data_IF_775417577383
#
_entry.id   IF_775417577383
#
_cell.length_a   1.000
_cell.length_b   1.000
_cell.length_c   1.000
_cell.angle_alpha   90.00
_cell.angle_beta   90.00
_cell.angle_gamma   90.00
#
_symmetry.space_group_name_H-M   'P 1'
#
loop_
_entity.id
_entity.type
_entity.pdbx_description
1 polymer ?
#
# COMPACT_ATOMS: atom_id res chain seq x y z
N UNK A 1 -18.04 26.42 -4.36
CA UNK A 1 -18.31 24.68 -4.19
C UNK A 1 -18.72 24.69 -2.66
N UNK A 2 -19.61 24.05 -2.14
CA UNK A 2 -19.97 23.57 -0.89
C UNK A 2 -18.58 22.61 -0.20
N UNK A 3 -18.12 23.34 1.11
CA UNK A 3 -17.10 22.25 1.58
C UNK A 3 -17.92 21.36 1.99
N UNK A 4 -18.16 20.37 1.72
CA UNK A 4 -17.95 19.19 2.62
C UNK A 4 -17.30 18.50 3.77
N UNK A 5 -18.06 18.55 5.02
CA UNK A 5 -16.75 18.74 6.03
C UNK A 5 -16.48 16.91 6.11
N UNK A 6 -15.10 17.18 6.43
CA UNK A 6 -14.69 15.69 6.24
C UNK A 6 -13.58 15.69 4.54
N UNK A 7 -13.89 16.32 3.77
CA UNK A 7 -12.52 16.15 2.28
C UNK A 7 -11.18 16.68 3.00
N UNK A 8 -10.58 17.89 3.89
CA UNK A 8 -9.31 18.57 3.99
C UNK A 8 -8.48 17.41 3.92
N UNK A 9 -7.69 17.67 3.35
CA UNK A 9 -6.39 17.12 3.40
C UNK A 9 -5.98 16.84 5.08
N UNK A 10 -5.09 15.65 5.60
CA UNK A 10 -5.18 15.25 6.83
C UNK A 10 -3.35 14.65 6.97
N UNK A 11 -2.66 15.47 7.41
CA UNK A 11 -1.60 15.51 7.90
C UNK A 11 -0.91 14.21 8.54
N UNK A 12 0.08 13.61 7.62
CA UNK A 12 0.59 12.15 8.27
C UNK A 12 0.81 12.28 9.63
N UNK A 13 0.40 10.77 10.37
CA UNK A 13 0.38 10.85 11.89
C UNK A 13 1.32 9.39 11.82
N UNK A 14 2.25 9.57 12.76
CA UNK A 14 3.39 8.41 13.28
C UNK A 14 2.67 7.89 14.16
N UNK A 15 2.54 6.61 14.64
CA UNK A 15 2.22 6.08 15.88
C UNK A 15 3.41 4.46 16.06
N UNK A 16 3.05 3.84 16.91
CA UNK A 16 4.31 3.02 17.26
C UNK A 16 2.59 1.87 17.41
N UNK A 17 2.97 0.73 16.87
CA UNK A 17 1.92 -0.33 17.42
C UNK A 17 3.50 -1.88 17.14
N UNK A 18 3.03 -2.10 18.72
CA UNK A 18 3.87 -3.47 19.19
C UNK A 18 5.48 -2.98 18.73
N UNK A 19 5.61 -2.35 18.92
CA UNK A 19 7.15 -1.37 18.74
C UNK A 19 7.63 -1.32 17.02
N UNK A 20 6.35 -1.38 16.09
CA UNK A 20 6.55 -1.43 14.84
C UNK A 20 5.99 0.40 14.60
N UNK A 21 6.98 1.36 14.05
CA UNK A 21 6.45 2.56 13.52
C UNK A 21 5.83 2.45 12.04
N UNK A 22 4.22 3.04 12.26
CA UNK A 22 3.27 2.95 12.24
C UNK A 22 2.95 4.22 11.02
N UNK A 23 2.71 4.60 10.12
CA UNK A 23 2.41 5.78 9.46
C UNK A 23 1.50 5.64 8.49
N UNK A 24 0.75 6.96 8.81
CA UNK A 24 -0.84 6.96 8.77
C UNK A 24 -0.99 8.18 7.71
N UNK A 25 -0.92 8.12 6.45
CA UNK A 25 -1.29 9.23 5.55
C UNK A 25 -2.79 9.65 4.92
N UNK A 26 -2.90 10.80 4.09
CA UNK A 26 -3.98 10.48 3.29
C UNK A 26 -3.62 10.55 2.14
N UNK A 27 -3.35 11.26 1.03
CA UNK A 27 -3.25 10.80 -0.22
C UNK A 27 -1.92 9.31 -0.19
N UNK A 28 -2.12 8.81 -0.82
CA UNK A 28 -1.03 7.43 -1.13
C UNK A 28 0.06 7.47 -1.11
N UNK A 29 0.38 8.13 -1.86
CA UNK A 29 1.72 8.31 -2.63
C UNK A 29 2.37 9.00 -1.64
N UNK A 30 2.03 10.09 -0.28
CA UNK A 30 3.16 10.31 0.25
C UNK A 30 3.52 9.16 1.33
N UNK A 31 3.36 8.00 1.17
CA UNK A 31 3.86 6.94 2.15
C UNK A 31 5.36 6.53 1.62
N UNK A 32 5.65 6.77 0.14
CA UNK A 32 6.38 6.83 -0.43
C UNK A 32 8.10 7.54 0.38
N UNK A 33 7.67 8.60 0.88
CA UNK A 33 8.88 8.89 1.71
C UNK A 33 9.32 8.32 3.10
N UNK A 34 9.09 7.75 3.83
CA UNK A 34 8.72 6.38 4.47
C UNK A 34 9.23 5.39 3.86
N UNK A 35 8.95 4.83 3.52
CA UNK A 35 10.03 3.70 2.61
C UNK A 35 11.03 4.18 2.15
N UNK A 36 11.37 5.29 1.60
CA UNK A 36 12.61 5.99 1.69
C UNK A 36 13.63 6.17 2.11
N UNK A 37 13.23 6.49 3.78
CA UNK A 37 13.51 6.78 4.59
C UNK A 37 14.14 5.43 5.45
N UNK A 38 13.22 4.07 5.67
CA UNK A 38 13.45 2.96 5.99
C UNK A 38 14.89 2.88 5.46
N UNK A 39 14.92 2.81 3.98
CA UNK A 39 15.92 1.84 3.22
C UNK A 39 17.22 2.89 3.37
N UNK A 40 17.05 4.21 3.61
CA UNK A 40 18.32 4.74 3.34
C UNK A 40 18.44 5.63 4.64
N UNK A 41 18.33 5.31 6.10
CA UNK A 41 18.52 5.61 7.33
C UNK A 41 20.16 5.23 7.93
N UNK A 42 19.98 4.16 7.17
CA UNK A 42 21.61 3.79 7.82
C UNK A 42 23.10 3.89 6.86
N UNK A 43 24.04 4.04 7.68
CA UNK A 43 25.49 3.85 6.78
C UNK A 43 25.87 3.02 5.87
N UNK A 44 24.94 1.83 6.41
CA UNK A 44 25.24 0.30 5.83
C UNK A 44 24.87 0.57 4.38
N UNK A 45 25.11 -0.44 3.81
CA UNK A 45 24.84 -1.14 2.07
C UNK A 45 23.33 -1.68 2.44
N UNK A 46 22.42 -0.42 2.23
CA UNK A 46 20.64 -1.05 2.36
C UNK A 46 20.56 -2.21 1.20
N UNK A 47 20.07 -2.92 2.02
CA UNK A 47 19.19 -4.54 0.71
C UNK A 47 17.79 -3.66 0.70
N UNK A 48 17.86 -3.53 -0.42
CA UNK A 48 16.21 -3.16 -0.78
C UNK A 48 14.98 -3.59 -0.03
N UNK A 49 13.78 -3.04 0.43
CA UNK A 49 12.79 -3.72 1.31
C UNK A 49 11.98 -4.85 0.28
N UNK A 50 11.32 -5.97 0.42
CA UNK A 50 10.17 -6.25 0.11
C UNK A 50 9.13 -5.52 0.73
N UNK A 51 8.03 -5.01 -0.52
CA UNK A 51 6.91 -4.50 -0.02
C UNK A 51 5.91 -5.51 0.07
N UNK A 52 4.74 -6.03 0.69
CA UNK A 52 3.29 -6.34 1.13
C UNK A 52 2.35 -4.84 0.44
N UNK A 53 1.97 -4.88 -0.35
CA UNK A 53 0.89 -3.60 -0.89
C UNK A 53 -0.64 -4.28 -0.44
N UNK A 54 -1.32 -4.08 0.68
CA UNK A 54 -2.64 -4.40 1.02
C UNK A 54 -3.50 -3.30 -0.11
N UNK A 55 -4.28 -3.67 -0.60
CA UNK A 55 -5.11 -2.14 -1.86
C UNK A 55 -6.13 -3.04 -3.11
N UNK A 56 -7.19 -2.16 -3.54
CA UNK A 56 -8.11 -2.40 -4.64
C UNK A 56 -6.86 -2.07 -5.61
N UNK A 57 -6.33 -1.41 -5.85
CA UNK A 57 -5.45 -1.04 -7.20
C UNK A 57 -3.61 -1.42 -6.89
N UNK A 58 -2.84 -1.56 -8.46
CA UNK A 58 -1.91 -2.29 -7.64
C UNK A 58 -0.73 -1.20 -7.73
N UNK A 59 -0.72 0.52 -8.36
CA UNK A 59 -0.36 1.62 -8.19
C UNK A 59 0.96 1.37 -8.92
N UNK A 60 0.57 0.49 -10.11
CA UNK A 60 1.84 0.33 -10.92
C UNK A 60 2.01 1.00 -12.77
N UNK A 61 0.87 2.25 -12.76
CA UNK A 61 0.96 2.76 -13.70
C UNK A 61 2.20 3.64 -14.21
N UNK A 62 2.07 3.83 -15.86
CA UNK A 62 3.41 4.01 -15.93
C UNK A 62 3.96 5.47 -16.29
N UNK A 63 4.42 5.80 -16.44
CA UNK A 63 5.32 7.41 -16.84
C UNK A 63 5.71 8.21 -15.78
N UNK A 64 6.39 8.28 -14.65
CA UNK A 64 6.93 9.43 -13.45
C UNK A 64 7.82 10.15 -13.23
N UNK A 65 7.56 11.89 -13.07
CA UNK A 65 8.65 12.31 -12.80
C UNK A 65 9.89 11.57 -11.96
N UNK A 66 11.24 11.88 -12.86
CA UNK A 66 12.59 11.03 -11.66
C UNK A 66 12.73 12.43 -10.83
N UNK A 67 13.21 12.07 -9.25
CA UNK A 67 13.77 13.08 -8.06
C UNK A 67 14.53 14.41 -8.84
N UNK A 68 13.94 15.65 -9.04
CA UNK A 68 14.84 16.36 -9.42
C UNK A 68 15.40 17.38 -8.40
N UNK A 69 16.27 17.15 -7.72
CA UNK A 69 17.15 17.85 -6.26
C UNK A 69 15.62 18.10 -5.77
N UNK A 70 14.43 18.19 -5.67
CA UNK A 70 13.85 18.20 -4.24
C UNK A 70 14.00 17.58 -3.41
N UNK A 71 13.07 17.74 -2.22
CA UNK A 71 13.52 16.72 -0.93
C UNK A 71 12.64 15.84 -0.99
N UNK A 72 12.53 15.08 -0.42
CA UNK A 72 11.99 13.44 -0.25
C UNK A 72 10.79 13.66 -0.51
N UNK A 73 9.93 14.14 0.68
CA UNK A 73 8.91 14.84 1.11
C UNK A 73 7.94 15.63 -0.52
N UNK A 74 8.54 16.39 -0.64
CA UNK A 74 8.07 17.12 -1.48
C UNK A 74 8.00 16.15 -2.89
N UNK A 75 9.16 15.46 -3.23
CA UNK A 75 8.89 14.51 -4.10
C UNK A 75 7.81 13.28 -4.19
N UNK A 76 7.66 12.89 -2.71
CA UNK A 76 6.04 12.28 -2.90
C UNK A 76 5.20 12.52 -2.84
N UNK A 77 4.74 14.18 -2.47
CA UNK A 77 3.57 14.69 -2.73
C UNK A 77 3.25 14.80 -3.90
N UNK A 78 4.27 14.90 -5.11
CA UNK A 78 4.61 15.08 -6.36
C UNK A 78 4.39 13.97 -7.23
N UNK A 79 4.53 12.59 -6.60
CA UNK A 79 3.55 11.52 -7.11
C UNK A 79 2.51 11.32 -7.25
N UNK A 80 2.20 10.47 -8.53
CA UNK A 80 0.74 10.33 -8.76
C UNK A 80 0.37 9.17 -7.51
N UNK A 81 -0.62 9.24 -7.09
CA UNK A 81 -1.10 7.74 -6.30
C UNK A 81 -1.20 6.63 -7.11
N UNK A 82 -1.48 6.56 -8.44
CA UNK A 82 -1.37 4.92 -9.30
C UNK A 82 -0.78 4.68 -9.59
N UNK A 83 0.61 5.39 -9.33
CA UNK A 83 1.95 4.87 -9.95
C UNK A 83 3.36 4.95 -8.94
N UNK A 84 3.12 5.62 -7.91
CA UNK A 84 4.60 5.85 -7.00
C UNK A 84 5.33 4.53 -6.76
N UNK A 85 5.13 3.35 -6.75
CA UNK A 85 5.63 1.98 -6.76
C UNK A 85 6.43 2.41 -7.90
N UNK A 86 6.76 2.71 -9.12
CA UNK A 86 7.63 2.35 -10.17
C UNK A 86 9.10 3.35 -9.70
N UNK A 87 8.99 4.42 -9.10
CA UNK A 87 9.58 5.28 -8.42
C UNK A 87 10.68 4.55 -7.50
N UNK A 88 9.81 3.55 -6.80
CA UNK A 88 10.29 2.49 -5.33
C UNK A 88 11.11 1.34 -6.25
N UNK A 89 10.64 0.72 -7.31
CA UNK A 89 11.53 -0.08 -7.95
C UNK A 89 12.96 0.58 -8.51
N UNK A 90 12.58 1.89 -9.24
CA UNK A 90 13.90 2.56 -9.70
C UNK A 90 14.88 2.64 -8.44
N UNK A 91 14.56 3.55 -7.81
CA UNK A 91 15.57 3.72 -6.56
C UNK A 91 16.02 2.46 -5.51
N UNK A 92 15.97 1.65 -6.24
CA UNK A 92 16.25 0.31 -5.17
C UNK A 92 15.60 0.44 -3.38
N UNK A 93 14.16 1.26 -3.43
CA UNK A 93 13.32 1.20 -2.55
C UNK A 93 13.17 -0.26 -2.27
N UNK A 94 12.66 -0.82 -3.24
CA UNK A 94 12.38 -1.94 -2.81
C UNK A 94 12.52 -3.20 -3.93
N UNK A 95 12.96 -4.15 -3.69
CA UNK A 95 12.65 -5.40 -5.16
C UNK A 95 12.03 -6.20 -5.26
N UNK A 96 11.20 -6.68 -4.05
CA UNK A 96 10.10 -7.84 -4.41
C UNK A 96 8.86 -7.03 -3.81
N UNK A 97 7.34 -7.11 -4.81
CA UNK A 97 6.23 -6.74 -4.79
C UNK A 97 5.53 -7.85 -4.65
N UNK A 98 4.72 -7.45 -3.71
CA UNK A 98 3.33 -8.18 -3.55
C UNK A 98 2.14 -7.96 -2.97
N UNK A 99 1.39 -7.55 -4.16
CA UNK A 99 -0.43 -6.92 -4.12
C UNK A 99 -0.86 -8.09 -3.63
N UNK A 100 -1.79 -7.74 -2.33
CA UNK A 100 -3.08 -8.56 -2.21
C UNK A 100 -4.47 -7.77 -2.00
N UNK A 101 -5.20 -8.08 -3.25
CA UNK A 101 -6.52 -7.16 -3.43
C UNK A 101 -7.25 -8.28 -2.64
N UNK A 102 -8.05 -7.50 -1.06
CA UNK A 102 -9.07 -9.00 -0.40
C UNK A 102 -9.84 -8.72 -0.85
N UNK A 103 -10.50 -8.34 -1.97
CA UNK A 103 -11.67 -8.69 -2.88
C UNK A 103 -11.74 -9.53 -3.82
N UNK A 104 -10.21 -9.65 -4.26
CA UNK A 104 -9.63 -11.07 -5.48
C UNK A 104 -9.72 -12.15 -4.61
N UNK A 105 -9.71 -13.21 -5.55
CA UNK A 105 -9.26 -14.76 -5.11
C UNK A 105 -7.93 -14.89 -5.19
N UNK A 106 -7.28 -14.23 -6.36
CA UNK A 106 -5.74 -14.44 -6.52
C UNK A 106 -4.80 -13.28 -6.31
N UNK A 107 -4.16 -13.12 -5.62
CA UNK A 107 -3.17 -12.20 -5.42
C UNK A 107 -1.96 -11.87 -6.44
N UNK A 108 -1.27 -10.72 -6.53
CA UNK A 108 -0.63 -10.69 -8.23
C UNK A 108 1.25 -10.58 -7.13
N UNK A 109 2.18 -11.44 -8.07
CA UNK A 109 3.66 -10.71 -7.39
C UNK A 109 4.10 -10.44 -8.31
N UNK A 110 5.50 -9.58 -8.43
CA UNK A 110 6.33 -8.64 -9.33
C UNK A 110 7.94 -8.86 -8.46
N UNK A 111 8.48 -9.73 -9.62
CA UNK A 111 9.95 -9.79 -8.63
C UNK A 111 10.43 -9.65 -9.51
N UNK A 112 11.44 -8.89 -9.46
CA UNK A 112 12.83 -8.37 -10.33
C UNK A 112 12.48 -7.13 -11.33
N UNK A 113 11.28 -7.03 -11.18
CA UNK A 113 11.48 -5.63 -12.32
C UNK A 113 12.60 -4.51 -12.23
N UNK A 114 12.52 -4.21 -13.57
CA UNK A 114 13.72 -3.04 -14.16
C UNK A 114 12.69 -2.17 -14.54
N UNK A 115 13.64 -0.68 -13.99
CA UNK A 115 13.10 0.71 -14.81
C UNK A 115 13.93 1.01 -15.61
N UNK A 116 13.76 2.19 -16.21
CA UNK A 116 14.60 3.17 -17.02
C UNK A 116 14.06 4.05 -16.73
N UNK A 117 15.31 5.20 -17.03
CA UNK A 117 15.00 7.09 -16.86
C UNK A 117 14.65 7.38 -18.47
N UNK A 118 13.99 8.36 -19.12
CA UNK A 118 13.57 8.55 -19.96
C UNK A 118 13.09 10.07 -20.21
N UNK A 119 13.44 10.91 -21.04
CA UNK A 119 12.90 12.59 -20.81
C UNK A 119 12.80 13.35 -19.29
N UNK A 120 13.60 12.01 -18.05
CA UNK A 120 13.12 12.70 -16.87
C UNK A 120 11.62 12.05 -16.23
N UNK A 121 11.18 10.95 -17.21
CA UNK A 121 10.19 10.12 -16.74
C UNK A 121 11.11 8.50 -16.24
N UNK A 122 10.24 7.69 -15.19
CA UNK A 122 10.62 6.17 -14.86
C UNK A 122 9.66 5.54 -15.81
N UNK A 123 10.05 4.32 -16.55
CA UNK A 123 9.29 4.01 -17.20
C UNK A 123 9.89 2.23 -17.03
N UNK A 124 8.83 1.12 -17.11
CA UNK A 124 9.05 -0.35 -16.97
C UNK A 124 10.18 -0.63 -18.35
N UNK A 125 10.58 -1.23 -18.03
CA UNK A 125 11.70 -1.94 -19.04
C UNK A 125 10.80 -3.04 -19.19
N UNK A 126 9.98 -4.12 -18.69
CA UNK A 126 9.15 -5.30 -19.83
C UNK A 126 8.32 -5.41 -18.85
N UNK A 127 7.09 -5.38 -19.22
CA UNK A 127 6.06 -5.76 -18.19
C UNK A 127 5.54 -7.12 -18.28
N UNK A 128 6.74 -7.70 -18.98
CA UNK A 128 6.56 -9.59 -18.82
C UNK A 128 7.00 -9.77 -17.31
N UNK A 129 6.87 -8.91 -16.47
CA UNK A 129 7.66 -9.56 -15.25
C UNK A 129 6.88 -9.94 -14.17
N UNK A 130 5.63 -9.49 -14.59
CA UNK A 130 4.17 -9.88 -13.93
C UNK A 130 3.69 -11.21 -13.61
N UNK A 131 4.53 -11.66 -12.58
CA UNK A 131 4.06 -12.90 -12.46
C UNK A 131 2.42 -13.61 -11.85
N UNK A 132 1.88 -14.00 -12.10
CA UNK A 132 0.38 -14.19 -12.05
C UNK A 132 0.37 -15.84 -12.13
N UNK A 133 0.15 -16.14 -10.82
CA UNK A 133 0.23 -17.70 -10.18
C UNK A 133 -0.96 -18.61 -10.78
N UNK A 134 -0.39 -19.66 -10.79
CA UNK A 134 -1.66 -20.62 -11.91
C UNK A 134 -3.05 -21.35 -10.18
N UNK A 135 -2.48 -20.93 -9.30
CA UNK A 135 -3.64 -21.46 -8.13
C UNK A 135 -3.36 -21.06 -6.80
N UNK A 136 -4.45 -20.86 -5.86
CA UNK A 136 -4.21 -19.67 -4.68
C UNK A 136 -3.50 -20.22 -3.48
N UNK A 137 -3.75 -21.57 -3.78
CA UNK A 137 -3.02 -22.26 -2.26
C UNK A 137 -0.98 -21.97 -2.34
N UNK A 138 -0.64 -22.67 -3.62
CA UNK A 138 0.67 -22.46 -3.93
C UNK A 138 1.16 -20.86 -3.59
N UNK A 139 0.14 -19.93 -4.27
CA UNK A 139 0.12 -18.52 -3.88
C UNK A 139 0.88 -18.13 -2.41
N UNK A 140 -0.30 -18.37 -1.73
CA UNK A 140 -0.41 -17.45 -0.36
C UNK A 140 0.86 -18.47 0.30
N UNK A 141 1.58 -19.56 0.07
CA UNK A 141 2.31 -20.25 0.67
C UNK A 141 3.39 -19.49 0.29
N UNK A 142 3.78 -19.69 -1.03
CA UNK A 142 5.13 -19.25 -1.89
C UNK A 142 4.92 -17.25 -1.57
N UNK A 143 4.27 -16.69 -1.39
CA UNK A 143 4.17 -14.98 -1.34
C UNK A 143 4.72 -15.04 0.50
N UNK A 144 4.23 -15.97 1.10
CA UNK A 144 4.71 -15.70 2.53
C UNK A 144 5.79 -16.27 2.55
N UNK A 145 6.34 -17.52 2.47
CA UNK A 145 7.27 -17.51 2.37
C UNK A 145 8.66 -16.92 1.58
N UNK A 146 9.18 -15.99 0.57
CA UNK A 146 9.55 -14.95 -0.01
C UNK A 146 9.37 -13.97 0.95
N UNK A 147 8.51 -13.49 1.64
CA UNK A 147 8.39 -11.99 2.16
C UNK A 147 9.17 -12.98 3.92
N UNK A 148 9.02 -13.99 4.22
CA UNK A 148 9.58 -14.61 5.47
C UNK A 148 10.82 -14.66 5.54
N UNK A 149 11.10 -14.80 3.98
CA UNK A 149 13.31 -15.13 4.25
C UNK A 149 13.56 -14.14 3.02
N UNK A 150 12.96 -13.07 2.55
CA UNK A 150 13.72 -12.20 2.22
C UNK A 150 14.50 -11.24 3.10
N UNK A 151 16.05 -11.14 2.66
CA UNK A 151 16.82 -10.34 3.78
C UNK A 151 17.06 -9.25 4.20
N UNK A 152 15.96 -8.09 3.14
CA UNK A 152 16.12 -6.73 3.72
C UNK A 152 14.73 -6.52 4.54
N UNK A 153 14.03 -5.26 5.15
CA UNK A 153 13.17 -5.08 5.92
C UNK A 153 11.78 -5.33 4.71
N UNK A 154 10.77 -5.73 5.80
CA UNK A 154 9.78 -5.72 5.22
C UNK A 154 8.67 -4.76 5.61
N UNK A 155 7.62 -4.16 4.46
CA UNK A 155 7.21 -2.90 4.38
C UNK A 155 5.99 -3.58 3.77
N UNK A 156 5.03 -3.17 5.10
CA UNK A 156 3.61 -3.74 4.82
C UNK A 156 2.73 -2.13 4.55
N UNK A 157 2.14 -1.95 3.72
CA UNK A 157 1.40 -1.05 3.06
C UNK A 157 0.10 -1.27 2.86
N UNK A 158 -0.86 -0.30 3.04
CA UNK A 158 -2.43 -0.77 3.45
C UNK A 158 -2.86 0.58 3.26
N UNK A 159 -3.88 0.37 1.60
CA UNK A 159 -4.98 1.54 1.78
C UNK A 159 -6.19 0.94 2.13
N UNK A 160 -6.53 2.02 2.74
CA UNK A 160 -8.21 1.62 3.32
C UNK A 160 -9.09 1.39 2.17
N UNK A 161 -9.06 1.84 1.19
CA UNK A 161 -9.44 1.70 -0.06
C UNK A 161 -9.36 0.00 -0.47
N UNK A 162 -9.14 -0.26 -0.01
CA UNK A 162 -8.88 -2.18 -0.11
C UNK A 162 -10.04 -2.75 0.22
N UNK A 163 -10.57 -2.22 1.68
CA UNK A 163 -11.85 -2.58 2.45
C UNK A 163 -12.99 -2.12 1.83
N UNK A 164 -13.41 -0.67 1.08
CA UNK A 164 -14.29 -0.57 0.63
C UNK A 164 -13.91 0.46 0.37
N UNK A 165 -14.40 0.87 -1.09
CA UNK A 165 -14.06 1.98 -1.91
C UNK A 165 -15.65 2.47 -2.72
N UNK A 166 -15.41 3.94 -3.31
CA UNK A 166 -16.79 4.88 -3.34
C UNK A 166 -17.55 3.93 -5.14
N UNK A 167 -16.48 3.78 -5.32
CA UNK A 167 -16.92 3.10 -6.81
C UNK A 167 -17.08 1.80 -6.70
N UNK A 168 -17.14 0.39 -5.91
CA UNK A 168 -17.26 -0.63 -5.34
C UNK A 168 -19.10 -0.49 -5.93
N UNK A 169 -19.19 -1.77 -6.21
CA UNK A 169 -20.38 -2.43 -6.78
C UNK A 169 -21.51 -2.39 -5.80
N UNK A 170 -20.74 -2.93 -4.74
CA UNK A 170 -21.52 -3.07 -3.66
C UNK A 170 -21.64 -1.67 -2.51
N UNK A 171 -20.46 -1.33 -2.70
CA UNK A 171 -21.17 0.42 -1.98
C UNK A 171 -22.37 1.02 -2.42
N UNK A 172 -22.04 0.92 -3.93
CA UNK A 172 -23.26 2.04 -4.42
C UNK A 172 -24.89 1.37 -4.21
N UNK A 173 -24.70 0.08 -4.30
CA UNK A 173 -26.01 -0.84 -4.27
C UNK A 173 -26.23 -0.64 -2.31
N UNK A 174 -25.24 -0.63 -1.72
CA UNK A 174 -25.85 -0.40 -0.18
C UNK A 174 -25.41 0.91 0.88
N UNK A 175 -24.92 1.56 0.03
CA UNK A 175 -24.54 2.80 0.44
C UNK A 175 -25.22 3.20 1.73
N UNK A 176 -26.65 2.89 1.60
CA UNK A 176 -27.94 3.82 2.68
C UNK A 176 -27.93 2.20 4.19
N UNK A 177 -27.67 1.15 3.58
CA UNK A 177 -27.57 0.18 4.57
C UNK A 177 -26.29 -0.21 4.63
N UNK A 178 -26.12 0.58 6.40
CA UNK A 178 -24.40 0.66 6.73
C UNK A 178 -23.64 -0.57 7.27
N UNK A 179 -24.95 -1.47 7.42
CA UNK A 179 -24.65 -2.90 8.05
C UNK A 179 -24.28 -3.24 7.33
N UNK A 180 -24.47 -3.79 5.92
CA UNK A 180 -24.33 -4.20 5.02
C UNK A 180 -22.58 -3.81 3.96
N UNK A 181 -22.29 -2.55 4.09
CA UNK A 181 -20.96 -2.16 4.42
C UNK A 181 -20.32 -2.72 5.74
N UNK A 182 -20.24 -2.47 6.67
CA UNK A 182 -19.62 -2.90 7.64
C UNK A 182 -19.46 -4.65 7.49
N UNK A 183 -20.43 -5.35 7.30
CA UNK A 183 -19.94 -6.81 7.00
C UNK A 183 -19.03 -7.31 5.85
N UNK A 184 -18.87 -6.30 4.95
CA UNK A 184 -18.17 -6.28 3.66
C UNK A 184 -16.99 -6.25 4.34
N UNK A 185 -16.81 -4.85 4.80
CA UNK A 185 -15.39 -4.60 5.51
C UNK A 185 -14.47 -5.70 6.38
N UNK A 186 -15.70 -5.42 7.40
CA UNK A 186 -15.08 -6.84 7.92
C UNK A 186 -14.58 -8.37 7.71
N UNK A 187 -15.32 -8.96 6.34
CA UNK A 187 -15.11 -9.64 5.40
C UNK A 187 -13.40 -9.61 4.98
N UNK A 188 -13.47 -8.66 4.48
CA UNK A 188 -11.83 -8.15 3.80
C UNK A 188 -10.95 -7.91 4.99
N UNK A 189 -10.90 -6.79 5.87
CA UNK A 189 -10.09 -6.88 7.15
C UNK A 189 -9.75 -8.50 7.82
N UNK A 190 -11.12 -9.65 8.01
CA UNK A 190 -10.73 -10.55 8.46
C UNK A 190 -9.50 -11.66 6.73
N UNK A 191 -10.06 -11.12 5.59
CA UNK A 191 -8.76 -12.09 4.60
C UNK A 191 -7.32 -11.27 4.96
N UNK A 192 -7.11 -9.78 4.91
CA UNK A 192 -5.69 -9.37 5.28
C UNK A 192 -5.52 -10.06 6.92
N UNK A 193 -5.94 -10.16 7.58
CA UNK A 193 -5.99 -10.52 8.90
C UNK A 193 -5.24 -12.09 9.02
N UNK A 194 -5.45 -12.99 7.72
CA UNK A 194 -4.75 -14.34 7.94
C UNK A 194 -3.91 -14.07 7.18
N UNK A 195 -3.48 -13.48 6.09
CA UNK A 195 -2.31 -13.24 5.47
C UNK A 195 -1.15 -12.52 6.57
N UNK A 196 -1.62 -11.62 7.30
CA UNK A 196 -0.34 -10.73 8.48
C UNK A 196 -0.08 -11.31 9.36
N UNK A 197 -1.16 -12.54 9.77
CA UNK A 197 -0.55 -13.32 10.74
C UNK A 197 0.79 -14.33 10.18
N UNK A 198 0.84 -14.75 8.91
CA UNK A 198 1.42 -15.43 7.76
C UNK A 198 2.89 -15.27 8.02
N UNK A 199 3.18 -13.53 8.15
CA UNK A 199 4.18 -13.01 7.60
C UNK A 199 5.08 -12.30 8.51
N UNK A 200 6.59 -12.48 8.78
CA UNK A 200 7.20 -12.29 9.66
C UNK A 200 6.73 -10.73 9.77
N UNK A 201 7.16 -10.07 11.15
CA UNK A 201 7.05 -9.02 11.56
C UNK A 201 7.82 -7.89 11.09
N UNK A 202 6.78 -6.74 10.23
CA UNK A 202 6.98 -6.00 9.29
C UNK A 202 8.02 -4.50 10.44
N UNK A 203 9.26 -3.95 9.52
CA UNK A 203 9.65 -3.11 9.92
C UNK A 203 9.15 -2.04 10.05
N UNK A 204 8.13 -1.68 8.99
CA UNK A 204 7.28 -0.52 8.62
C UNK A 204 5.91 -0.76 8.87
N UNK A 205 5.06 -0.49 8.94
CA UNK A 205 3.82 -0.30 8.23
C UNK A 205 3.23 1.68 7.73
N UNK A 206 2.41 0.95 6.55
CA UNK A 206 2.27 2.67 6.13
C UNK A 206 0.87 2.60 6.38
N UNK A 207 -0.23 3.28 6.50
CA UNK A 207 -1.55 3.10 5.81
C UNK A 207 -2.03 4.36 5.32
N UNK A 208 -2.70 4.46 3.98
CA UNK A 208 -3.38 5.43 3.36
C UNK A 208 -4.78 5.50 3.61
N UNK A 209 -5.20 6.91 3.92
CA UNK A 209 -6.69 6.78 4.07
C UNK A 209 -7.40 6.77 2.74
N UNK A 210 -6.56 7.74 1.58
CA UNK A 210 -6.89 7.09 0.01
C UNK A 210 -8.54 8.50 0.12
N UNK A 211 -8.64 9.37 0.97
CA UNK A 211 -9.71 10.82 0.92
C UNK A 211 -8.84 11.51 -0.16
N UNK A 212 -7.71 11.76 -0.22
CA UNK A 212 -6.99 12.89 -1.00
C UNK A 212 -6.00 12.36 -2.20
N UNK A 213 -6.24 12.61 -3.28
CA UNK A 213 -6.90 13.94 -3.87
C UNK A 213 -8.63 13.76 -4.44
N UNK A 214 -8.84 12.38 -4.17
CA UNK A 214 -9.59 11.53 -4.77
C UNK A 214 -10.69 11.07 -3.74
N UNK A 215 -11.59 11.11 -3.19
CA UNK A 215 -12.32 10.32 -2.30
C UNK A 215 -12.62 8.74 -2.24
N UNK A 216 -11.74 7.99 -2.59
CA UNK A 216 -11.61 6.33 -2.84
C UNK A 216 -11.69 5.62 -1.93
N UNK A 217 -11.74 5.79 -0.74
CA UNK A 217 -12.36 5.37 0.75
C UNK A 217 -13.54 6.33 0.99
N UNK A 218 -14.72 6.02 1.40
CA UNK A 218 -15.77 6.42 1.58
C UNK A 218 -15.97 7.75 2.62
N UNK A 219 -15.89 8.88 2.82
CA UNK A 219 -15.71 9.75 4.08
C UNK A 219 -16.66 8.89 5.40
N UNK A 220 -17.54 8.62 5.43
CA UNK A 220 -18.19 8.22 6.36
C UNK A 220 -18.03 6.84 6.61
N UNK A 221 -16.93 6.19 6.16
CA UNK A 221 -16.20 4.91 6.80
C UNK A 221 -14.79 4.82 7.16
N UNK A 222 -13.98 5.93 6.78
CA UNK A 222 -12.83 5.89 6.47
C UNK A 222 -12.22 5.60 8.41
N UNK A 223 -13.12 6.82 9.06
CA UNK A 223 -12.10 6.19 10.70
C UNK A 223 -12.74 5.01 10.86
N UNK A 224 -13.75 4.24 10.87
CA UNK A 224 -14.00 3.13 11.12
C UNK A 224 -13.23 2.15 10.79
N UNK A 225 -12.91 1.96 9.52
CA UNK A 225 -11.96 1.37 8.92
C UNK A 225 -10.82 1.04 9.05
N UNK A 226 -10.04 2.14 9.12
CA UNK A 226 -9.10 2.96 9.97
C UNK A 226 -8.89 2.21 11.52
N UNK A 227 -9.60 2.28 12.39
CA UNK A 227 -9.70 2.04 13.82
C UNK A 227 -9.92 0.41 13.77
N UNK A 228 -10.53 -0.36 12.73
CA UNK A 228 -10.66 -1.56 13.08
C UNK A 228 -9.01 -2.59 12.24
N UNK A 229 -8.15 -1.40 11.32
CA UNK A 229 -7.17 -1.79 10.56
C UNK A 229 -6.14 -1.65 11.62
N UNK A 230 -5.93 -0.67 12.40
CA UNK A 230 -5.38 -0.14 14.04
C UNK A 230 -5.28 -1.42 15.04
N UNK A 231 -6.55 -1.89 15.29
CA UNK A 231 -6.75 -3.19 16.43
C UNK A 231 -6.13 -4.84 15.70
N UNK A 232 -6.59 -4.65 14.45
CA UNK A 232 -6.07 -5.81 13.71
C UNK A 232 -4.62 -5.76 13.62
N UNK A 233 -3.69 -4.99 13.88
CA UNK A 233 -2.40 -5.13 14.11
C UNK A 233 -1.94 -4.89 15.01
N UNK A 234 -2.22 -4.18 16.12
CA UNK A 234 -1.89 -3.80 17.07
C UNK A 234 -2.48 -5.52 18.03
N UNK A 235 -3.45 -6.20 17.62
CA UNK A 235 -3.57 -7.93 17.91
C UNK A 235 -2.83 -8.73 17.36
N UNK A 236 -1.94 -8.62 16.26
CA UNK A 236 -1.29 -9.05 15.91
C UNK A 236 0.20 -9.30 16.10
N UNK A 237 0.81 -8.18 16.37
CA UNK A 237 2.12 -7.86 16.60
C UNK A 237 2.17 -7.71 17.95
#
# INVERSE_FOLDING_TARGET
MTNIPGLEYTEPRVLNIAGIKTVIVDPHNEVFSYWYNLVNSSSEISIPAALLHIDKHDDLWERKNVINGEDIDSYARNLDISSFIAPAFHYKIIDKFFWFNPRKFFPRTIVDCKTHEHENQIFWNDASSFHIPRTRLSFTFLMTYRLNHHKGSLIVDIDLDAFLDKHDAHYLKYRTNRNACFRKVEKRIKGARRLLRRIKKPDLITIARSQNPNFFTPPEYVEYIEGRVLEVLGGLY
#
